data_IF_585560607002
#
_entry.id   IF_585560607002
#
_cell.length_a   1.000
_cell.length_b   1.000
_cell.length_c   1.000
_cell.angle_alpha   90.00
_cell.angle_beta   90.00
_cell.angle_gamma   90.00
#
_symmetry.space_group_name_H-M   'P 1'
#
loop_
_entity.id
_entity.type
_entity.pdbx_description
1 polymer ?
#
# COMPACT_ATOMS: atom_id res chain seq x y z
N UNK A 1 -2.08 6.92 1.43
CA UNK A 1 -1.86 7.38 -0.33
C UNK A 1 -3.33 7.93 -0.64
N UNK A 2 -3.67 8.35 -1.96
CA UNK A 2 -4.90 8.72 -2.06
C UNK A 2 -4.46 10.12 -3.41
N UNK A 3 -5.48 10.35 -4.20
CA UNK A 3 -5.49 11.73 -5.01
C UNK A 3 -5.36 12.89 -3.85
N UNK A 4 -5.07 14.24 -4.37
CA UNK A 4 -5.59 15.07 -3.47
C UNK A 4 -7.10 15.09 -2.81
N UNK A 5 -6.57 16.83 -2.14
CA UNK A 5 -8.74 16.52 -1.49
C UNK A 5 -9.48 14.99 -1.24
N UNK A 6 -8.88 13.98 -0.86
CA UNK A 6 -9.40 12.92 -0.34
C UNK A 6 -9.77 12.53 1.11
N UNK A 7 -9.07 13.72 1.96
CA UNK A 7 -9.15 13.37 3.11
C UNK A 7 -8.40 12.58 3.73
N UNK A 8 -7.16 12.45 3.27
CA UNK A 8 -6.12 11.78 4.09
C UNK A 8 -5.45 12.16 5.24
N UNK A 9 -5.33 13.67 5.16
CA UNK A 9 -4.59 14.44 6.08
C UNK A 9 -5.94 14.09 7.75
N UNK A 10 -7.03 14.55 7.30
CA UNK A 10 -8.06 14.42 8.31
C UNK A 10 -7.93 13.38 8.54
N UNK A 11 -8.29 11.99 8.39
CA UNK A 11 -7.91 10.43 8.61
C UNK A 11 -7.08 10.67 9.29
N UNK A 12 -5.31 10.99 8.81
CA UNK A 12 -4.25 10.91 9.76
C UNK A 12 -4.56 11.40 10.62
N UNK A 13 -4.87 13.03 11.12
CA UNK A 13 -5.09 13.35 12.10
C UNK A 13 -5.93 12.81 12.99
N UNK A 14 -7.16 12.34 12.92
CA UNK A 14 -8.26 11.59 13.75
C UNK A 14 -7.49 10.16 14.42
N UNK A 15 -6.74 9.60 13.63
CA UNK A 15 -5.54 8.46 14.07
C UNK A 15 -4.60 8.71 15.50
N UNK A 16 -4.03 9.86 14.48
CA UNK A 16 -3.11 10.63 15.30
C UNK A 16 -3.28 11.34 16.79
N UNK A 17 -4.95 11.69 16.70
CA UNK A 17 -5.30 12.61 18.07
C UNK A 17 -5.13 11.59 19.37
N UNK A 18 -4.53 10.78 19.55
CA UNK A 18 -4.19 9.89 20.33
C UNK A 18 -3.19 9.34 20.85
N UNK A 19 -2.36 10.08 20.09
CA UNK A 19 -0.29 10.47 19.72
C UNK A 19 -0.09 9.84 21.37
N UNK A 20 0.48 8.68 21.89
CA UNK A 20 1.40 8.67 22.47
C UNK A 20 2.59 9.27 22.23
N UNK A 21 3.30 10.51 23.17
CA UNK A 21 4.53 10.55 23.31
C UNK A 21 5.45 9.77 22.61
N UNK A 22 6.09 9.75 21.35
CA UNK A 22 7.00 9.08 21.19
C UNK A 22 8.09 8.34 21.82
N UNK A 23 8.03 9.72 23.02
CA UNK A 23 9.35 9.33 24.04
C UNK A 23 9.08 8.01 25.08
N UNK A 24 8.02 7.22 25.06
CA UNK A 24 7.47 6.26 25.97
C UNK A 24 8.33 4.59 25.21
N UNK A 25 8.11 4.86 23.28
CA UNK A 25 8.54 4.17 22.78
C UNK A 25 9.94 3.81 22.77
N UNK A 26 10.93 2.98 23.42
CA UNK A 26 12.33 2.90 22.46
C UNK A 26 12.83 2.36 20.78
N UNK A 27 13.09 3.14 20.06
CA UNK A 27 13.91 2.77 18.74
C UNK A 27 12.72 3.41 17.67
N UNK A 28 11.38 4.36 18.44
CA UNK A 28 10.93 5.58 17.43
C UNK A 28 11.24 6.76 17.37
N UNK A 29 11.85 6.87 15.81
CA UNK A 29 12.50 8.15 14.86
C UNK A 29 11.10 9.02 14.80
N UNK A 30 10.83 10.32 15.22
CA UNK A 30 9.60 11.30 15.25
C UNK A 30 10.17 11.64 13.85
N UNK A 31 9.48 11.14 12.85
CA UNK A 31 9.70 11.77 11.68
C UNK A 31 8.34 12.95 11.35
N UNK A 32 8.49 14.12 10.04
CA UNK A 32 7.92 14.66 10.11
C UNK A 32 6.45 13.96 9.30
N UNK A 33 5.15 14.10 9.90
CA UNK A 33 4.26 13.11 9.37
C UNK A 33 4.05 11.96 9.60
N UNK A 34 3.86 11.50 10.66
CA UNK A 34 4.58 9.93 11.20
C UNK A 34 3.55 10.04 12.53
N UNK A 35 2.62 9.27 12.43
CA UNK A 35 2.02 9.06 13.57
C UNK A 35 1.78 7.67 14.47
N UNK A 36 2.51 7.32 15.31
CA UNK A 36 1.79 6.47 16.37
C UNK A 36 0.78 6.01 16.84
N UNK A 37 -0.18 4.85 16.61
CA UNK A 37 -1.18 4.42 17.00
C UNK A 37 -0.75 3.06 17.64
N UNK A 38 -1.68 3.26 19.31
CA UNK A 38 -1.55 2.20 19.97
C UNK A 38 -2.86 0.94 19.06
N UNK A 39 -2.67 -0.76 18.92
CA UNK A 39 -3.43 -1.47 18.87
C UNK A 39 -4.41 -1.74 20.20
N UNK A 40 -4.97 -2.00 19.87
CA UNK A 40 -6.33 -2.28 21.07
C UNK A 40 -6.24 -3.77 20.82
N UNK A 41 -5.82 -4.24 22.21
CA UNK A 41 -6.17 -5.54 22.35
C UNK A 41 -7.01 -6.00 23.63
N UNK A 42 -8.06 -6.75 23.88
CA UNK A 42 -9.04 -6.82 24.86
C UNK A 42 -7.97 -8.15 25.94
N UNK A 43 -7.64 -8.81 25.10
CA UNK A 43 -6.38 -10.14 25.33
C UNK A 43 -5.76 -9.25 26.64
N UNK A 44 -4.73 -8.59 26.10
CA UNK A 44 -3.98 -7.87 26.99
C UNK A 44 -4.60 -7.14 28.32
N UNK A 45 -5.67 -6.36 28.06
CA UNK A 45 -6.63 -5.81 29.28
C UNK A 45 -6.64 -6.93 29.95
N UNK A 46 -7.58 -8.30 29.49
CA UNK A 46 -7.96 -9.18 30.58
C UNK A 46 -6.22 -9.54 31.33
N UNK A 47 -5.30 -9.72 30.88
CA UNK A 47 -4.03 -10.55 31.07
C UNK A 47 -3.31 -9.33 32.04
N UNK A 48 -3.36 -8.00 32.04
CA UNK A 48 -3.01 -6.72 33.09
C UNK A 48 -4.11 -6.76 34.06
N UNK A 49 -5.52 -7.35 33.96
CA UNK A 49 -6.35 -7.39 35.27
C UNK A 49 -5.88 -8.80 36.33
N UNK A 50 -5.45 -9.75 35.76
CA UNK A 50 -5.19 -10.86 36.38
C UNK A 50 -3.09 -10.74 36.82
N UNK A 51 -2.52 -10.38 36.30
CA UNK A 51 -1.50 -10.24 36.69
C UNK A 51 -0.55 -8.91 37.58
N UNK A 52 -1.51 -7.99 36.47
CA UNK A 52 -1.31 -6.46 37.95
C UNK A 52 0.36 -6.25 37.43
N UNK A 53 0.67 -5.96 36.35
CA UNK A 53 1.75 -5.93 35.96
C UNK A 53 2.24 -4.58 36.48
N UNK A 54 3.70 -4.01 36.42
CA UNK A 54 4.27 -2.60 36.92
C UNK A 54 3.97 -1.45 35.35
N UNK A 55 3.99 -2.55 34.39
CA UNK A 55 3.97 -1.58 33.02
C UNK A 55 3.76 -2.45 31.84
N UNK A 56 2.45 -2.56 31.55
CA UNK A 56 1.67 -2.75 29.68
C UNK A 56 2.08 -1.98 28.70
N UNK A 57 2.65 -2.64 27.91
CA UNK A 57 3.45 -2.08 26.76
C UNK A 57 2.14 -2.54 25.40
N UNK A 58 1.48 -2.07 24.55
CA UNK A 58 0.26 -2.15 23.60
C UNK A 58 1.51 -2.28 22.48
N UNK A 59 0.84 -3.23 21.43
CA UNK A 59 1.59 -3.22 20.28
C UNK A 59 1.20 -1.65 19.54
N UNK A 60 2.05 -0.79 18.23
CA UNK A 60 2.13 -0.12 18.30
C UNK A 60 1.59 -0.20 16.42
N UNK A 61 1.12 0.37 15.50
CA UNK A 61 1.32 0.77 14.53
C UNK A 61 1.84 2.38 13.85
N UNK A 62 2.53 2.49 12.66
CA UNK A 62 2.95 3.65 12.55
C UNK A 62 2.34 3.86 11.04
N UNK A 63 2.18 5.34 11.48
CA UNK A 63 1.42 5.72 10.61
C UNK A 63 2.03 6.59 9.60
N UNK A 64 2.23 6.74 8.35
CA UNK A 64 2.38 7.97 7.55
C UNK A 64 1.81 8.49 6.35
N UNK A 65 1.42 10.19 7.10
CA UNK A 65 0.60 10.73 6.00
C UNK A 65 1.72 11.33 4.55
N UNK A 66 1.71 10.21 3.68
CA UNK A 66 2.13 10.61 2.11
C UNK A 66 1.62 11.44 1.67
N UNK A 67 2.16 13.05 0.76
CA UNK A 67 1.32 13.48 0.06
C UNK A 67 0.68 13.10 -0.82
N UNK A 68 -0.44 14.08 -1.65
CA UNK A 68 -1.22 13.24 -2.69
C UNK A 68 -0.76 13.11 -3.58
N UNK A 69 -1.07 11.44 -4.48
CA UNK A 69 -0.20 10.93 -5.52
C UNK A 69 -1.15 12.00 -6.69
N UNK A 70 0.28 12.84 -7.43
CA UNK A 70 -0.38 13.39 -8.69
C UNK A 70 -0.21 12.46 -10.21
N UNK A 71 -0.73 12.85 -11.37
CA UNK A 71 -0.85 12.28 -12.54
C UNK A 71 0.34 12.61 -12.48
N UNK A 72 1.15 11.58 -13.51
CA UNK A 72 2.60 11.22 -13.76
C UNK A 72 3.46 11.48 -13.20
N UNK A 73 3.68 11.25 -11.32
CA UNK A 73 4.17 10.95 -10.68
C UNK A 73 5.88 9.89 -10.90
N UNK A 74 5.61 8.88 -11.82
CA UNK A 74 6.28 7.93 -12.26
C UNK A 74 7.10 8.97 -13.27
N UNK A 75 6.66 10.03 -13.77
CA UNK A 75 8.01 10.31 -14.52
C UNK A 75 8.78 11.54 -13.98
N UNK A 76 8.01 12.05 -13.05
CA UNK A 76 8.33 13.14 -12.00
C UNK A 76 10.07 13.23 -11.51
N UNK A 77 10.66 14.08 -11.85
CA UNK A 77 11.85 14.57 -11.01
C UNK A 77 11.90 15.42 -10.12
N UNK A 78 12.55 14.31 -8.90
CA UNK A 78 11.98 15.43 -7.61
C UNK A 78 10.68 14.73 -6.84
N UNK A 79 9.92 15.49 -6.30
CA UNK A 79 8.48 15.31 -5.81
C UNK A 79 8.40 13.53 -5.93
N UNK A 80 8.04 13.30 -7.43
CA UNK A 80 7.52 12.28 -7.42
C UNK A 80 8.77 10.88 -6.91
N UNK A 81 9.62 11.07 -6.72
CA UNK A 81 11.01 10.20 -6.69
C UNK A 81 10.59 9.96 -5.45
N UNK A 82 10.48 10.98 -4.38
CA UNK A 82 10.91 11.23 -2.63
C UNK A 82 9.30 10.73 -2.51
N UNK A 83 8.09 10.73 -2.89
CA UNK A 83 6.66 9.91 -2.68
C UNK A 83 6.54 8.47 -2.72
N UNK A 84 7.46 7.75 -4.24
CA UNK A 84 7.60 6.25 -4.35
C UNK A 84 8.80 6.50 -3.48
N UNK A 85 9.62 6.77 -2.79
CA UNK A 85 10.61 6.44 -1.85
C UNK A 85 10.11 5.91 -0.50
N UNK A 86 9.11 7.16 -0.32
CA UNK A 86 8.25 6.70 1.16
C UNK A 86 6.95 5.79 1.09
N UNK A 87 6.58 5.31 -0.18
CA UNK A 87 6.13 3.95 -0.15
C UNK A 87 6.57 3.11 -0.20
N UNK A 88 7.92 3.15 -0.63
CA UNK A 88 8.63 2.03 -0.55
C UNK A 88 9.24 1.51 0.93
N UNK A 89 9.26 1.88 1.65
CA UNK A 89 9.79 2.37 3.01
C UNK A 89 8.36 1.43 4.43
N UNK A 90 7.48 1.96 3.67
CA UNK A 90 6.13 0.72 4.27
C UNK A 90 5.49 -0.53 3.95
N UNK A 91 5.24 -1.30 4.76
CA UNK A 91 4.91 -2.75 4.98
C UNK A 91 3.26 -2.65 4.22
N UNK A 92 2.47 -2.07 4.61
CA UNK A 92 0.95 -1.69 4.27
C UNK A 92 0.55 -0.57 3.76
N UNK A 93 0.08 -0.48 2.30
CA UNK A 93 -0.67 0.69 1.71
C UNK A 93 -2.29 0.83 1.92
N UNK A 94 -2.38 2.24 2.74
CA UNK A 94 -3.75 2.44 2.95
C UNK A 94 -4.29 3.42 1.73
N UNK A 95 -5.39 3.40 0.85
CA UNK A 95 -5.54 4.02 -0.29
C UNK A 95 -7.05 4.80 0.32
N UNK A 96 -6.99 5.75 0.59
CA UNK A 96 -8.14 6.72 1.08
C UNK A 96 -8.47 7.48 -0.78
N UNK A 97 -9.78 6.75 -0.71
CA UNK A 97 -10.89 7.06 -1.84
C UNK A 97 -11.72 8.03 -1.71
N UNK A 98 -12.10 9.08 -2.26
CA UNK A 98 -13.21 9.85 -1.74
C UNK A 98 -14.68 9.67 -2.40
N UNK A 99 -15.51 9.23 -1.65
CA UNK A 99 -17.12 8.92 -2.08
C UNK A 99 -18.18 9.99 -1.73
N UNK A 100 -17.83 11.26 -1.13
CA UNK A 100 -19.08 12.66 -1.05
C UNK A 100 -18.58 13.54 -2.00
N UNK A 101 -19.71 14.13 -2.37
CA UNK A 101 -19.93 15.10 -3.14
C UNK A 101 -19.88 16.70 -2.04
N UNK A 102 -18.83 16.78 -2.65
CA UNK A 102 -18.50 18.55 -1.64
C UNK A 102 -18.52 19.72 -2.72
N UNK A 103 -18.96 20.43 -3.05
CA UNK A 103 -19.01 21.70 -4.19
C UNK A 103 -18.06 22.99 -3.96
N UNK A 104 -17.81 22.59 -2.45
CA UNK A 104 -16.22 23.69 -1.69
C UNK A 104 -15.09 23.14 -2.45
N UNK A 105 -15.29 21.89 -2.32
CA UNK A 105 -13.70 20.64 -2.59
C UNK A 105 -13.55 20.38 -4.10
N UNK A 106 -12.40 21.02 -4.53
CA UNK A 106 -12.21 20.85 -6.06
C UNK A 106 -11.72 19.59 -5.91
N UNK A 107 -12.11 18.65 -6.68
CA UNK A 107 -11.53 17.43 -7.42
C UNK A 107 -10.57 17.40 -8.62
N UNK A 108 -9.51 16.64 -8.64
CA UNK A 108 -8.65 16.92 -9.35
C UNK A 108 -8.76 16.59 -11.19
N UNK A 109 -9.91 15.71 -10.90
CA UNK A 109 -10.43 15.70 -12.04
C UNK A 109 -11.88 16.05 -12.42
N UNK A 110 -12.22 16.98 -11.82
CA UNK A 110 -13.57 17.88 -11.80
C UNK A 110 -15.18 17.04 -11.50
N UNK A 111 -15.11 15.71 -11.32
CA UNK A 111 -15.77 14.78 -11.22
C UNK A 111 -15.35 13.32 -10.19
N UNK A 112 -16.36 13.16 -9.08
CA UNK A 112 -16.00 12.02 -8.21
C UNK A 112 -16.18 10.99 -8.88
N UNK A 113 -15.26 9.87 -9.29
CA UNK A 113 -15.23 8.78 -9.59
C UNK A 113 -14.45 7.79 -9.04
N UNK A 114 -14.87 7.46 -7.70
CA UNK A 114 -14.01 6.56 -6.75
C UNK A 114 -13.18 5.33 -7.87
N UNK A 115 -13.71 4.45 -8.80
CA UNK A 115 -13.02 3.54 -9.15
C UNK A 115 -12.28 4.01 -10.30
N UNK A 116 -12.48 5.28 -10.71
CA UNK A 116 -11.29 5.97 -11.58
C UNK A 116 -10.27 6.45 -11.09
N UNK A 117 -10.19 7.20 -9.55
CA UNK A 117 -9.32 7.53 -9.01
C UNK A 117 -8.21 6.36 -8.05
N UNK A 118 -9.49 5.04 -8.24
CA UNK A 118 -8.00 3.46 -7.87
C UNK A 118 -7.40 3.69 -8.78
N UNK A 119 -7.82 3.71 -10.38
CA UNK A 119 -7.18 3.05 -11.25
C UNK A 119 -5.85 3.86 -11.56
N UNK A 120 -6.21 5.27 -11.14
CA UNK A 120 -5.40 6.19 -11.74
C UNK A 120 -3.62 5.84 -10.66
N UNK A 121 -3.85 5.42 -9.26
CA UNK A 121 -3.51 5.61 -8.71
C UNK A 121 -2.54 4.16 -9.03
N UNK A 122 -3.50 2.90 -9.28
CA UNK A 122 -3.00 1.66 -9.42
C UNK A 122 -2.20 1.81 -11.19
N UNK A 123 -2.21 2.67 -11.51
CA UNK A 123 -1.85 2.42 -12.49
C UNK A 123 0.00 3.30 -12.84
N UNK A 124 -0.27 4.42 -11.97
CA UNK A 124 1.08 5.28 -11.39
C UNK A 124 2.19 4.39 -10.67
N UNK A 125 1.49 3.11 -9.77
CA UNK A 125 1.99 2.49 -9.31
C UNK A 125 2.55 0.99 -10.09
N UNK A 126 2.07 1.02 -10.72
CA UNK A 126 2.24 -0.08 -11.90
C UNK A 126 3.43 0.12 -12.50
N UNK A 127 3.09 1.52 -13.17
CA UNK A 127 4.42 2.10 -14.35
C UNK A 127 5.76 2.68 -13.46
N UNK A 128 5.88 3.25 -12.62
CA UNK A 128 6.79 3.23 -11.59
C UNK A 128 7.78 1.74 -10.75
N UNK A 129 6.43 0.69 -10.84
CA UNK A 129 7.41 -1.17 -10.73
C UNK A 129 8.28 -1.36 -12.18
N UNK A 130 7.18 -1.13 -13.13
CA UNK A 130 8.50 -1.72 -14.85
C UNK A 130 8.93 -0.89 -14.65
N UNK A 131 9.76 0.42 -14.52
CA UNK A 131 10.96 0.86 -14.64
C UNK A 131 12.00 0.41 -13.60
N UNK A 132 11.15 -0.16 -12.29
CA UNK A 132 11.96 -0.47 -11.71
C UNK A 132 12.69 -2.08 -12.11
N UNK A 133 11.68 -3.06 -12.67
CA UNK A 133 12.04 -4.70 -13.34
C UNK A 133 12.93 -4.11 -14.80
N UNK A 134 12.73 -3.26 -15.30
CA UNK A 134 13.08 -2.85 -16.09
C UNK A 134 14.64 -2.15 -16.10
N UNK A 135 14.51 -1.70 -14.79
CA UNK A 135 16.06 -1.60 -14.76
C UNK A 135 17.00 -2.96 -14.20
N UNK A 136 16.40 -3.42 -13.62
CA UNK A 136 16.53 -4.57 -13.02
C UNK A 136 17.41 -6.13 -13.83
N UNK A 137 16.40 -5.95 -15.24
CA UNK A 137 16.76 -6.76 -15.90
C UNK A 137 17.98 -6.02 -17.01
N UNK A 138 18.28 -4.75 -17.04
CA UNK A 138 19.62 -3.97 -17.74
C UNK A 138 20.76 -4.24 -16.82
N UNK A 139 20.65 -4.41 -15.47
CA UNK A 139 21.56 -5.26 -14.71
C UNK A 139 21.92 -6.72 -14.40
N UNK A 140 21.39 -7.69 -14.86
CA UNK A 140 21.17 -8.37 -14.94
C UNK A 140 21.58 -9.25 -16.17
N UNK A 141 21.71 -7.98 -17.19
CA UNK A 141 22.53 -8.65 -18.16
C UNK A 141 24.02 -8.98 -18.51
N UNK A 142 24.90 -8.55 -17.13
CA UNK A 142 25.85 -9.18 -17.01
C UNK A 142 26.34 -10.19 -16.09
N UNK A 143 25.20 -10.77 -15.66
CA UNK A 143 25.12 -11.70 -14.82
C UNK A 143 24.60 -13.13 -15.66
N UNK A 144 23.57 -12.78 -17.14
CA UNK A 144 23.40 -13.85 -17.73
C UNK A 144 24.25 -13.66 -18.31
N UNK A 145 25.42 -12.91 -19.14
CA UNK A 145 26.54 -13.37 -19.77
C UNK A 145 27.37 -13.91 -19.13
N UNK A 146 27.65 -13.87 -18.51
CA UNK A 146 29.05 -14.81 -17.26
C UNK A 146 27.66 -16.50 -17.29
N UNK A 147 26.67 -16.20 -18.02
CA UNK A 147 26.14 -17.85 -17.85
C UNK A 147 26.05 -18.56 -16.44
N UNK A 148 25.65 -17.40 -15.31
CA UNK A 148 25.21 -18.28 -14.28
C UNK A 148 23.67 -18.42 -14.14
N UNK A 149 23.39 -20.00 -13.94
CA UNK A 149 21.83 -20.36 -13.42
C UNK A 149 20.77 -19.51 -12.73
N UNK A 150 21.48 -18.86 -12.10
CA UNK A 150 20.64 -17.59 -11.03
C UNK A 150 20.40 -16.28 -11.50
N UNK A 151 21.15 -16.26 -12.85
CA UNK A 151 20.81 -14.55 -13.70
C UNK A 151 20.21 -15.19 -14.94
N UNK A 152 19.87 -16.48 -15.19
CA UNK A 152 18.86 -17.28 -15.85
C UNK A 152 17.37 -17.24 -15.31
N UNK A 153 17.28 -17.98 -14.44
CA UNK A 153 15.79 -17.83 -14.07
C UNK A 153 15.34 -16.21 -13.35
N UNK A 154 16.36 -15.65 -12.80
CA UNK A 154 16.21 -14.00 -12.70
C UNK A 154 15.32 -13.61 -14.02
N UNK A 155 16.00 -13.58 -15.17
CA UNK A 155 15.95 -12.95 -16.10
C UNK A 155 14.38 -13.56 -16.78
N UNK A 156 14.09 -15.02 -16.44
CA UNK A 156 13.15 -15.35 -16.79
C UNK A 156 11.88 -14.71 -16.12
N UNK A 157 12.22 -14.86 -14.89
CA UNK A 157 10.88 -14.33 -13.56
C UNK A 157 10.58 -12.97 -14.35
N UNK A 158 11.43 -12.08 -13.91
CA UNK A 158 11.12 -10.62 -14.18
C UNK A 158 10.92 -10.04 -15.57
N UNK A 159 10.85 -10.90 -16.42
CA UNK A 159 10.62 -10.95 -18.09
C UNK A 159 9.21 -10.96 -17.66
N UNK A 160 8.76 -12.25 -17.33
CA UNK A 160 7.12 -12.96 -16.95
C UNK A 160 6.41 -11.87 -15.87
N UNK A 161 7.20 -11.00 -15.16
CA UNK A 161 6.61 -10.25 -14.00
C UNK A 161 6.05 -8.71 -15.29
N UNK A 162 7.03 -8.56 -15.78
CA UNK A 162 7.01 -7.17 -16.71
C UNK A 162 5.96 -7.57 -17.66
N UNK A 163 5.89 -8.36 -18.21
CA UNK A 163 4.71 -8.84 -19.08
C UNK A 163 3.50 -8.87 -18.09
N UNK A 164 3.15 -9.49 -17.16
CA UNK A 164 2.10 -9.68 -16.23
C UNK A 164 1.77 -7.78 -16.57
N UNK A 165 2.66 -7.16 -15.71
CA UNK A 165 2.48 -5.70 -15.21
C UNK A 165 1.73 -4.83 -16.44
N UNK A 166 2.59 -5.52 -17.69
CA UNK A 166 2.02 -4.85 -18.79
C UNK A 166 0.70 -4.92 -19.57
N UNK A 167 0.06 -6.05 -18.90
CA UNK A 167 -1.30 -6.10 -19.00
C UNK A 167 -2.34 -5.14 -17.85
N UNK A 168 -1.71 -4.50 -17.12
CA UNK A 168 -2.22 -3.66 -16.29
C UNK A 168 -2.65 -4.28 -14.78
N UNK A 169 -1.74 -5.03 -14.51
CA UNK A 169 -1.93 -6.32 -13.43
C UNK A 169 -1.15 -5.83 -12.26
N UNK A 170 -0.82 -5.74 -10.86
CA UNK A 170 -0.29 -5.69 -9.93
C UNK A 170 0.79 -6.87 -9.57
N UNK A 171 1.89 -6.60 -9.24
CA UNK A 171 2.74 -7.75 -8.89
C UNK A 171 2.27 -8.71 -7.76
N UNK A 172 1.69 -8.02 -6.96
CA UNK A 172 0.57 -9.15 -5.54
C UNK A 172 -0.40 -10.16 -6.28
N UNK A 173 -0.77 -9.77 -7.15
CA UNK A 173 -1.26 -11.05 -8.13
C UNK A 173 -0.51 -12.22 -9.21
N UNK A 174 0.76 -12.08 -9.63
CA UNK A 174 1.46 -12.59 -10.18
C UNK A 174 1.45 -13.68 -8.98
N UNK A 175 1.47 -14.71 -9.91
CA UNK A 175 1.68 -16.02 -9.62
C UNK A 175 3.25 -16.59 -9.19
N UNK A 176 3.92 -16.94 -8.57
CA UNK A 176 4.86 -17.66 -7.92
C UNK A 176 4.98 -18.68 -7.05
N UNK A 177 6.74 -19.03 -7.40
CA UNK A 177 6.66 -19.99 -6.68
C UNK A 177 7.86 -19.56 -5.66
N UNK A 178 8.28 -20.42 -4.45
CA UNK A 178 9.31 -20.24 -3.59
C UNK A 178 10.85 -20.16 -4.04
N UNK A 179 11.26 -20.04 -4.97
CA UNK A 179 12.22 -19.92 -5.73
C UNK A 179 12.27 -18.81 -6.45
N UNK A 180 11.25 -17.93 -6.83
CA UNK A 180 11.03 -16.75 -7.67
C UNK A 180 10.68 -15.43 -6.32
N UNK A 181 10.09 -15.94 -5.56
CA UNK A 181 9.51 -14.86 -4.29
C UNK A 181 10.37 -14.15 -4.16
N UNK A 182 11.92 -15.01 -3.60
CA UNK A 182 13.06 -13.98 -3.44
C UNK A 182 13.53 -12.80 -4.45
N UNK A 183 13.44 -13.53 -5.36
CA UNK A 183 13.41 -12.46 -6.64
C UNK A 183 12.84 -11.46 -6.80
N UNK A 184 11.47 -11.37 -6.83
CA UNK A 184 10.65 -10.54 -6.77
C UNK A 184 10.78 -9.49 -5.07
N UNK A 185 10.90 -10.00 -4.24
CA UNK A 185 11.22 -9.44 -2.87
C UNK A 185 11.89 -8.06 -3.18
N UNK A 186 13.36 -9.21 -2.90
CA UNK A 186 14.43 -8.14 -3.55
C UNK A 186 14.23 -6.57 -4.15
N UNK A 187 13.16 -7.04 -5.25
CA UNK A 187 12.86 -5.84 -5.98
C UNK A 187 12.43 -4.51 -5.63
N UNK A 188 11.64 -4.83 -3.86
CA UNK A 188 10.83 -3.71 -3.52
C UNK A 188 9.47 -3.22 -3.78
N UNK A 189 9.10 -3.85 -4.84
CA UNK A 189 8.08 -3.28 -5.38
C UNK A 189 6.97 -2.75 -4.86
N UNK A 190 6.16 -1.85 -5.18
CA UNK A 190 4.73 -1.24 -4.52
C UNK A 190 3.67 -1.63 -4.69
N UNK A 191 3.78 -2.42 -5.80
CA UNK A 191 2.48 -3.06 -6.09
C UNK A 191 2.51 -4.60 -5.24
N UNK A 192 3.80 -5.13 -5.11
CA UNK A 192 3.76 -6.32 -4.74
C UNK A 192 3.25 -6.32 -2.90
N UNK A 193 3.11 -4.50 -2.40
CA UNK A 193 2.36 -4.36 -1.01
C UNK A 193 0.99 -4.88 -1.16
N UNK A 194 0.78 -5.38 0.32
CA UNK A 194 -0.91 -5.61 0.56
C UNK A 194 -1.33 -3.70 0.39
N UNK A 195 -2.85 -3.73 0.31
CA UNK A 195 -3.25 -2.84 -0.26
C UNK A 195 -4.72 -2.76 0.26
N UNK A 196 -5.18 -1.78 1.25
CA UNK A 196 -6.63 -1.50 2.14
C UNK A 196 -7.03 -0.42 1.77
N UNK A 197 -8.26 -0.77 1.09
CA UNK A 197 -8.93 0.65 -0.14
C UNK A 197 -9.75 0.89 1.84
N UNK A 198 -9.88 2.33 2.17
CA UNK A 198 -10.74 3.33 2.72
C UNK A 198 -11.54 4.72 1.97
N UNK A 199 -12.64 3.75 2.02
CA UNK A 199 -14.06 4.98 1.60
C UNK A 199 -14.03 6.17 2.33
N UNK A 200 -14.07 7.02 2.06
CA UNK A 200 -14.40 8.72 3.43
C UNK A 200 -15.42 9.18 2.13
N UNK A 201 -16.50 8.52 3.11
CA UNK A 201 -17.97 8.61 3.20
C UNK A 201 -18.17 9.72 3.73
N UNK A 202 -19.68 10.68 3.10
CA UNK A 202 -20.63 11.63 4.19
C UNK A 202 -21.65 10.51 4.57
N UNK A 203 -22.33 10.99 5.60
CA UNK A 203 -23.46 10.25 6.57
C UNK A 203 -24.55 10.47 5.50
N UNK A 204 -24.64 10.42 4.53
CA UNK A 204 -25.76 10.41 3.07
C UNK A 204 -25.49 9.25 2.24
N UNK A 205 -24.66 8.90 1.76
CA UNK A 205 -23.67 7.95 0.71
C UNK A 205 -23.62 6.74 0.90
N UNK A 206 -25.20 6.06 -0.46
CA UNK A 206 -25.47 4.66 -0.30
C UNK A 206 -24.49 3.87 -1.05
N UNK A 207 -23.45 4.66 -1.75
CA UNK A 207 -22.56 4.22 -2.98
C UNK A 207 -21.45 3.11 -1.87
N UNK A 208 -21.72 2.93 -1.04
CA UNK A 208 -20.89 1.83 -0.63
C UNK A 208 -20.83 0.17 -1.07
N UNK A 209 -21.28 0.41 -1.87
CA UNK A 209 -21.82 -1.29 -2.92
C UNK A 209 -20.72 -1.15 -3.61
N UNK A 210 -20.05 -0.13 -4.37
CA UNK A 210 -19.44 -0.54 -5.01
C UNK A 210 -18.18 -0.92 -4.53
N UNK A 211 -17.35 -1.02 -3.77
CA UNK A 211 -16.08 -1.54 -2.77
C UNK A 211 -16.15 -3.21 -2.77
N UNK A 212 -17.55 -3.28 -2.28
CA UNK A 212 -17.50 -4.70 -2.36
C UNK A 212 -17.38 -5.59 -3.43
N UNK A 213 -17.94 -4.94 -4.88
CA UNK A 213 -17.56 -5.16 -6.61
C UNK A 213 -16.21 -5.12 -6.49
N UNK A 214 -15.22 -4.52 -5.84
CA UNK A 214 -14.32 -4.37 -6.56
C UNK A 214 -13.63 -5.86 -5.89
N UNK A 215 -12.72 -6.36 -6.83
CA UNK A 215 -11.91 -7.85 -6.68
C UNK A 215 -10.88 -7.21 -5.59
N UNK A 216 -10.92 -7.64 -3.87
CA UNK A 216 -10.10 -7.80 -3.23
C UNK A 216 -9.37 -9.01 -3.20
N UNK A 217 -8.18 -9.18 -2.85
CA UNK A 217 -7.26 -10.04 -2.72
C UNK A 217 -7.60 -11.42 -1.63
N UNK A 218 -8.39 -10.82 -0.77
CA UNK A 218 -9.55 -11.57 -0.18
C UNK A 218 -10.39 -12.17 -0.37
N UNK A 219 -10.96 -11.67 -1.44
CA UNK A 219 -12.40 -12.23 -2.31
C UNK A 219 -11.87 -14.05 -3.13
N UNK A 220 -10.55 -13.66 -3.61
CA UNK A 220 -10.33 -14.93 -4.04
C UNK A 220 -9.98 -16.35 -3.24
N UNK A 221 -9.84 -15.89 -1.32
CA UNK A 221 -9.84 -16.90 -0.40
C UNK A 221 -11.17 -17.57 -0.01
N UNK A 222 -12.38 -16.59 -0.01
CA UNK A 222 -13.66 -17.03 0.40
C UNK A 222 -14.57 -17.28 -0.55
N UNK A 223 -14.28 -17.56 -2.19
CA UNK A 223 -14.87 -18.66 -3.16
C UNK A 223 -14.51 -19.74 -2.89
N UNK A 224 -13.52 -20.13 -2.17
CA UNK A 224 -13.29 -21.51 -2.01
C UNK A 224 -13.84 -22.41 -0.56
N UNK A 225 -14.55 -21.73 0.30
CA UNK A 225 -15.31 -22.70 1.42
C UNK A 225 -16.33 -23.07 0.79
N UNK A 226 -16.65 -24.14 0.69
CA UNK A 226 -17.34 -25.73 0.35
C UNK A 226 -18.74 -25.05 1.32
N UNK A 227 -20.22 -24.46 0.25
CA UNK A 227 -21.31 -24.74 1.18
C UNK A 227 -21.12 -26.45 1.62
N UNK A 228 -21.19 -26.11 3.27
CA UNK A 228 -21.84 -27.29 4.15
C UNK A 228 -23.02 -27.36 4.22
N UNK A 229 -23.60 -28.41 3.73
CA UNK A 229 -25.20 -28.66 3.68
C UNK A 229 -25.12 -28.36 5.35
#
# INVERSE_FOLDING_TARGET
MGLPNVGKSTLFNALSKNNIAAENYPFCTIEPNTGIVEVPDERLKMLTQIFKPEKTIHNTVEFIDIAGLVKNAHQGEGLGNQFLSQIRSVNVIIQVVRFFNDDNITHVENRVNPLDDIEIINTELILADIKTIERSLEKNVKLIKANKPEGRLAEEVLTNLLQHMNEGLAARSFERNTKEDPIIKNLFLLTDKPMIYVANIDGETNNICLLYTSPSPRDVHLSRMPSSA
#
